data_IF_288224229081
#
_entry.id   IF_288224229081
#
_cell.length_a   1.000
_cell.length_b   1.000
_cell.length_c   1.000
_cell.angle_alpha   90.00
_cell.angle_beta   90.00
_cell.angle_gamma   90.00
#
_symmetry.space_group_name_H-M   'P 1'
#
loop_
_entity.id
_entity.type
_entity.pdbx_description
1 polymer ?
#
# COMPACT_ATOMS: atom_id res chain seq x y z
N UNK A 1 -9.11 -19.94 -1.00
CA UNK A 1 -8.74 -19.28 -0.27
C UNK A 1 -7.13 -18.21 -0.92
N UNK A 2 -7.30 -16.92 -0.49
CA UNK A 2 -6.32 -15.83 -0.62
C UNK A 2 -5.19 -16.10 0.84
N UNK A 3 -4.11 -16.15 0.57
CA UNK A 3 -3.03 -16.15 1.05
C UNK A 3 -2.40 -14.39 1.75
N UNK A 4 -2.73 -14.28 3.34
CA UNK A 4 -2.37 -12.52 2.97
C UNK A 4 -1.27 -12.21 2.47
N UNK A 5 -1.04 -11.04 2.17
CA UNK A 5 0.55 -10.58 1.18
C UNK A 5 0.75 -9.06 1.23
N UNK A 6 1.71 -8.63 2.76
CA UNK A 6 2.43 -7.61 2.44
C UNK A 6 3.29 -7.65 4.04
N UNK A 7 4.72 -7.46 3.65
CA UNK A 7 6.05 -7.71 2.67
C UNK A 7 6.78 -9.50 3.33
N UNK A 8 6.35 -9.55 3.97
CA UNK A 8 6.71 -10.98 5.00
C UNK A 8 6.79 -12.23 3.61
N UNK A 9 6.23 -12.08 2.77
CA UNK A 9 6.86 -12.64 1.25
C UNK A 9 7.81 -12.31 0.63
N UNK A 10 8.63 -11.16 0.70
CA UNK A 10 10.14 -10.72 0.22
C UNK A 10 10.78 -11.07 1.67
N UNK A 11 10.76 -11.25 2.95
CA UNK A 11 11.38 -11.53 4.00
C UNK A 11 11.62 -13.09 3.77
N UNK A 12 10.62 -13.96 3.24
CA UNK A 12 10.71 -15.54 3.60
C UNK A 12 11.11 -16.09 2.26
N UNK A 13 11.21 -15.14 0.94
CA UNK A 13 12.18 -15.67 -0.09
C UNK A 13 13.49 -14.94 0.12
N UNK A 14 13.67 -14.35 0.86
CA UNK A 14 15.34 -14.29 1.19
C UNK A 14 15.81 -14.81 2.11
N UNK A 15 15.07 -15.54 3.16
CA UNK A 15 15.52 -16.51 3.82
C UNK A 15 15.81 -17.80 3.33
N UNK A 16 14.73 -17.76 2.30
CA UNK A 16 14.67 -19.45 2.12
C UNK A 16 16.03 -19.49 0.86
N UNK A 17 16.36 -18.27 0.21
CA UNK A 17 17.70 -17.69 -0.81
C UNK A 17 19.11 -18.02 0.09
N UNK A 18 19.18 -17.19 1.49
CA UNK A 18 19.80 -17.42 2.64
C UNK A 18 20.00 -19.32 2.69
N UNK A 19 19.02 -19.61 2.98
CA UNK A 19 19.01 -21.25 3.32
C UNK A 19 19.84 -22.39 1.87
N UNK A 20 20.30 -21.29 1.12
CA UNK A 20 20.82 -21.76 0.09
C UNK A 20 19.77 -22.70 -1.34
N UNK A 21 18.60 -21.59 -1.35
CA UNK A 21 17.60 -21.72 -2.52
C UNK A 21 18.08 -21.20 -3.57
N UNK A 22 18.07 -21.43 -4.61
CA UNK A 22 18.43 -21.24 -5.89
C UNK A 22 17.10 -20.26 -6.22
N UNK A 23 17.57 -19.11 -7.22
CA UNK A 23 16.27 -18.76 -7.51
C UNK A 23 14.59 -18.66 -8.23
N UNK A 24 14.99 -20.28 -8.58
CA UNK A 24 14.20 -21.36 -9.57
C UNK A 24 13.49 -21.80 -8.39
N UNK A 25 14.20 -22.24 -7.67
CA UNK A 25 13.66 -23.16 -6.31
C UNK A 25 12.61 -22.46 -5.64
N UNK A 26 13.10 -20.80 -4.77
CA UNK A 26 12.44 -20.34 -4.20
C UNK A 26 11.55 -19.54 -5.00
N UNK A 27 11.66 -19.27 -6.16
CA UNK A 27 10.33 -18.34 -7.57
C UNK A 27 9.39 -19.52 -7.40
N UNK A 28 9.51 -20.87 -7.94
CA UNK A 28 8.65 -22.28 -7.53
C UNK A 28 8.37 -22.40 -6.22
N UNK A 29 8.52 -22.24 -5.21
CA UNK A 29 8.11 -22.57 -3.53
C UNK A 29 7.12 -21.60 -3.20
N UNK A 30 7.32 -20.02 -3.67
CA UNK A 30 6.79 -19.00 -3.51
C UNK A 30 5.62 -18.15 -4.38
N UNK A 31 5.37 -18.90 -5.06
CA UNK A 31 4.45 -18.63 -6.68
C UNK A 31 5.03 -17.50 -7.28
N UNK A 32 6.55 -16.95 -7.18
CA UNK A 32 6.62 -15.24 -7.76
C UNK A 32 7.15 -15.84 -9.10
N UNK A 33 7.48 -14.81 -10.21
CA UNK A 33 8.46 -15.05 -10.92
C UNK A 33 9.73 -15.20 -10.99
N UNK A 34 10.45 -15.94 -11.81
CA UNK A 34 11.99 -16.27 -11.36
C UNK A 34 13.00 -14.59 -11.79
N UNK A 35 12.35 -14.06 -12.18
CA UNK A 35 13.15 -12.33 -12.53
C UNK A 35 13.44 -11.97 -11.23
N UNK A 36 11.92 -11.94 -10.33
CA UNK A 36 11.37 -11.27 -9.08
C UNK A 36 12.69 -11.91 -8.08
N UNK A 37 12.54 -12.85 -7.98
CA UNK A 37 13.54 -13.58 -6.78
C UNK A 37 14.73 -13.12 -7.05
N UNK A 38 15.50 -13.30 -8.37
CA UNK A 38 16.82 -12.91 -8.98
C UNK A 38 16.81 -11.54 -8.64
N UNK A 39 16.20 -10.80 -8.55
CA UNK A 39 16.54 -8.95 -8.29
C UNK A 39 16.24 -9.27 -7.19
N UNK A 40 15.53 -9.98 -6.38
CA UNK A 40 15.45 -9.40 -4.63
C UNK A 40 16.43 -10.06 -3.74
N UNK A 41 17.06 -11.08 -4.38
CA UNK A 41 17.96 -11.95 -3.89
C UNK A 41 19.83 -11.08 -4.20
N UNK A 42 19.26 -10.29 -5.37
CA UNK A 42 20.70 -9.61 -5.22
C UNK A 42 20.90 -8.57 -4.80
N UNK A 43 19.86 -7.34 -4.35
CA UNK A 43 19.43 -6.60 -3.91
C UNK A 43 19.48 -6.78 -2.44
N UNK A 44 19.30 -8.09 -1.50
CA UNK A 44 20.04 -8.01 -0.49
C UNK A 44 21.66 -8.96 -0.37
N UNK A 45 22.15 -9.36 -1.63
CA UNK A 45 23.33 -9.13 -1.25
C UNK A 45 24.30 -8.21 -1.42
N UNK A 46 24.16 -7.40 -2.76
CA UNK A 46 24.58 -6.10 -3.16
C UNK A 46 24.12 -5.12 -2.06
N UNK A 47 22.85 -4.99 -1.28
CA UNK A 47 22.76 -3.63 -0.33
C UNK A 47 22.02 -4.00 0.79
N UNK A 48 22.11 -5.28 1.48
CA UNK A 48 21.28 -5.75 2.80
C UNK A 48 19.67 -5.20 2.26
N UNK A 49 19.15 -4.67 1.43
CA UNK A 49 18.02 -4.83 1.02
C UNK A 49 16.79 -5.80 1.28
N UNK A 50 16.67 -6.16 2.42
CA UNK A 50 15.23 -7.43 2.81
C UNK A 50 14.27 -6.73 2.66
N UNK A 51 13.96 -5.45 2.73
CA UNK A 51 12.61 -5.15 2.48
C UNK A 51 12.53 -3.65 1.90
N UNK A 52 11.59 -3.61 0.68
CA UNK A 52 11.14 -2.36 -0.13
C UNK A 52 10.92 -0.96 0.94
N UNK A 53 11.70 -0.29 1.53
CA UNK A 53 12.18 0.78 2.46
C UNK A 53 10.93 1.83 1.51
N UNK A 54 9.94 2.09 1.96
CA UNK A 54 9.08 3.32 1.48
C UNK A 54 9.46 3.84 2.39
N UNK A 55 9.96 5.05 1.48
CA UNK A 55 11.01 6.44 2.34
C UNK A 55 10.33 7.35 2.83
N UNK A 56 9.67 7.01 4.16
CA UNK A 56 8.97 7.52 5.08
C UNK A 56 9.14 9.41 4.81
N UNK A 57 10.21 9.96 4.53
CA UNK A 57 10.20 10.95 4.07
C UNK A 57 9.43 11.50 2.59
N UNK A 58 9.09 10.92 2.05
CA UNK A 58 8.45 10.78 0.78
C UNK A 58 6.69 10.78 1.10
N UNK A 59 6.08 10.22 2.46
CA UNK A 59 4.93 10.01 2.97
C UNK A 59 5.27 11.14 3.83
N UNK A 60 5.93 11.88 4.54
CA UNK A 60 6.29 12.65 5.55
C UNK A 60 5.58 14.13 4.54
N UNK A 61 6.19 13.95 3.75
CA UNK A 61 6.48 15.07 2.49
C UNK A 61 4.83 15.37 2.17
N UNK A 62 4.27 13.85 1.31
CA UNK A 62 3.23 14.03 1.16
C UNK A 62 1.95 14.48 2.04
N UNK A 63 2.24 13.86 3.61
CA UNK A 63 1.23 14.12 4.37
C UNK A 63 1.10 15.94 5.20
N UNK A 64 2.55 16.30 5.34
CA UNK A 64 2.53 17.93 5.61
C UNK A 64 1.88 18.41 3.89
N UNK A 65 2.55 18.32 3.08
CA UNK A 65 1.84 19.06 1.79
C UNK A 65 0.76 18.54 0.61
N UNK A 66 0.16 17.69 0.94
CA UNK A 66 -1.19 17.37 0.05
C UNK A 66 -2.04 17.15 1.12
N UNK A 67 -2.18 16.20 2.23
CA UNK A 67 -3.03 15.48 2.86
C UNK A 67 -3.41 17.17 3.53
N UNK A 68 -2.50 17.10 4.67
CA UNK A 68 -2.82 18.41 6.00
C UNK A 68 -3.87 19.48 5.03
N UNK A 69 -3.53 19.80 3.90
CA UNK A 69 -3.98 21.47 3.53
C UNK A 69 -5.35 20.64 2.93
N UNK A 70 -5.91 19.53 3.07
CA UNK A 70 -7.40 19.00 2.47
C UNK A 70 -8.37 18.65 3.72
N UNK A 71 -7.52 18.48 5.16
CA UNK A 71 -8.21 18.40 6.19
C UNK A 71 -8.99 19.09 7.12
N UNK A 72 -10.21 18.81 7.50
CA UNK A 72 -10.99 19.63 8.56
C UNK A 72 -10.80 18.85 10.01
N UNK A 73 -10.45 19.99 10.54
CA UNK A 73 -10.98 19.46 11.89
C UNK A 73 -12.16 18.79 12.29
N UNK A 74 -12.23 17.41 13.17
CA UNK A 74 -12.67 16.01 13.08
C UNK A 74 -12.14 15.24 12.43
N UNK A 75 -11.97 15.50 11.26
CA UNK A 75 -11.88 14.52 10.48
C UNK A 75 -10.96 12.81 10.68
N UNK A 76 -11.14 12.15 10.06
CA UNK A 76 -10.56 10.58 10.36
C UNK A 76 -9.13 10.02 9.22
N UNK A 77 -8.43 10.40 9.91
CA UNK A 77 -7.34 9.31 8.75
C UNK A 77 -7.05 8.06 9.03
N UNK A 78 -6.88 7.26 7.80
CA UNK A 78 -6.99 5.72 8.63
C UNK A 78 -5.55 5.38 7.49
N UNK A 79 -4.84 4.61 8.57
CA UNK A 79 -3.88 4.54 7.71
C UNK A 79 -3.47 2.78 7.94
N UNK A 80 -3.02 2.23 7.10
CA UNK A 80 -2.68 0.58 7.74
C UNK A 80 -0.98 0.42 8.74
N UNK A 81 -0.80 -0.39 9.13
CA UNK A 81 0.12 -0.79 10.52
C UNK A 81 1.57 -0.63 9.36
N UNK A 82 2.04 -0.14 8.30
CA UNK A 82 2.98 -0.50 7.59
C UNK A 82 4.16 0.56 7.86
N UNK A 83 5.77 0.42 8.65
CA UNK A 83 6.48 0.84 9.16
C UNK A 83 6.71 2.49 8.74
N UNK A 84 6.36 2.59 7.42
CA UNK A 84 6.59 3.49 6.43
C UNK A 84 5.28 4.56 7.31
N UNK A 85 4.21 4.23 7.86
CA UNK A 85 3.06 5.42 8.05
C UNK A 85 3.24 5.44 9.56
N UNK A 86 3.71 4.88 10.30
CA UNK A 86 4.33 5.06 11.52
C UNK A 86 5.64 6.48 12.25
N UNK A 87 5.39 7.56 10.93
CA UNK A 87 6.06 8.58 11.14
C UNK A 87 5.60 9.10 12.25
N UNK A 88 6.14 9.58 13.22
CA UNK A 88 5.79 10.81 14.62
C UNK A 88 5.85 12.51 14.04
N UNK A 89 5.92 12.65 13.22
CA UNK A 89 5.93 14.27 12.45
C UNK A 89 4.65 14.42 11.51
N UNK A 90 4.65 13.15 10.98
CA UNK A 90 3.29 12.84 9.94
C UNK A 90 1.86 12.89 11.05
N UNK A 91 2.04 12.09 12.13
CA UNK A 91 0.75 11.87 12.85
C UNK A 91 0.65 13.07 13.38
N UNK A 92 1.84 14.30 14.14
CA UNK A 92 1.58 15.56 14.67
C UNK A 92 1.05 16.39 13.82
N UNK A 93 1.53 16.31 12.06
CA UNK A 93 0.80 16.93 11.04
C UNK A 93 -0.51 17.21 11.22
N UNK A 94 -1.19 15.96 11.26
CA UNK A 94 -2.58 15.58 11.48
C UNK A 94 -3.12 16.22 12.51
N UNK A 95 -2.66 16.02 13.41
CA UNK A 95 -3.24 16.38 15.50
C UNK A 95 -3.36 18.22 14.79
N UNK A 96 -2.39 18.40 14.43
CA UNK A 96 -2.16 20.04 14.75
C UNK A 96 -3.59 20.83 13.45
N UNK A 97 -3.99 19.77 12.27
CA UNK A 97 -5.10 20.36 11.50
C UNK A 97 -6.33 20.17 12.33
N UNK A 98 -6.79 19.12 13.41
CA UNK A 98 -7.64 19.52 14.84
C UNK A 98 -7.96 17.66 14.06
N UNK A 99 -7.40 16.87 13.23
CA UNK A 99 -8.25 15.70 12.28
C UNK A 99 -6.94 14.48 13.19
N UNK A 100 -7.81 13.00 13.44
CA UNK A 100 -7.64 11.93 14.10
C UNK A 100 -7.14 11.10 13.28
N UNK A 101 -5.60 10.34 13.69
CA UNK A 101 -5.05 9.42 13.19
C UNK A 101 -5.40 8.50 13.25
N UNK A 102 -5.98 7.35 12.89
CA UNK A 102 -6.27 5.94 13.30
C UNK A 102 -5.55 4.94 12.59
N UNK A 103 -5.28 3.51 13.34
CA UNK A 103 -4.50 2.60 12.55
C UNK A 103 -6.06 1.37 13.18
N UNK A 104 -6.06 0.53 12.13
CA UNK A 104 -7.09 -0.39 12.07
C UNK A 104 -6.14 -1.63 12.91
N UNK A 105 -6.86 -2.73 13.14
CA UNK A 105 -6.22 -4.00 14.02
C UNK A 105 -5.14 -4.63 13.45
N UNK A 106 -3.97 -5.06 13.67
CA UNK A 106 -3.17 -5.75 12.63
C UNK A 106 -3.58 -6.95 12.22
N UNK A 107 -3.62 -7.01 10.65
CA UNK A 107 -3.70 -8.18 10.02
C UNK A 107 -5.44 -7.97 9.45
N UNK A 108 -5.78 -6.96 9.91
CA UNK A 108 -7.57 -6.83 9.81
C UNK A 108 -7.40 -5.84 8.34
N UNK A 109 -7.81 -6.30 6.92
CA UNK A 109 -7.71 -5.69 5.55
C UNK A 109 -9.46 -4.87 5.98
N UNK A 110 -9.92 -5.96 6.28
CA UNK A 110 -11.53 -5.50 6.14
C UNK A 110 -11.90 -4.65 6.94
N UNK A 111 -11.04 -3.63 7.61
CA UNK A 111 -11.18 -2.53 8.73
C UNK A 111 -10.68 -1.33 7.75
N UNK A 112 -9.93 -1.34 6.58
CA UNK A 112 -9.57 -0.58 5.77
C UNK A 112 -9.91 -0.03 4.39
N UNK A 113 -10.73 1.14 4.16
CA UNK A 113 -11.68 1.83 3.57
C UNK A 113 -10.81 1.01 2.01
N UNK A 114 -9.65 1.59 1.97
CA UNK A 114 -8.81 1.58 1.09
C UNK A 114 -8.69 0.04 0.11
N UNK A 115 -9.14 -0.70 0.99
CA UNK A 115 -8.23 -2.18 -0.18
C UNK A 115 -9.68 -2.24 -1.10
N UNK A 116 -11.13 -1.59 -0.94
CA UNK A 116 -11.99 -1.94 -1.79
C UNK A 116 -11.59 -0.90 -2.43
N UNK A 117 -11.22 0.06 -2.36
CA UNK A 117 -10.86 1.28 -3.35
C UNK A 117 -9.88 0.52 -4.14
N UNK A 118 -8.98 0.22 -3.90
CA UNK A 118 -7.87 -0.32 -4.59
C UNK A 118 -8.28 -1.43 -5.16
N UNK A 119 -9.21 -2.26 -5.17
CA UNK A 119 -9.93 -3.33 -5.64
C UNK A 119 -10.60 -2.96 -6.69
N UNK A 120 -11.35 -2.21 -6.40
CA UNK A 120 -12.04 -1.23 -8.15
C UNK A 120 -10.82 -0.35 -8.89
N UNK A 121 -9.98 0.18 -8.16
CA UNK A 121 -8.41 1.02 -9.52
C UNK A 121 -7.97 -0.14 -9.39
N UNK A 122 -7.65 -1.87 -9.22
CA UNK A 122 -7.07 -2.44 -9.46
C UNK A 122 -8.11 -3.37 -11.02
N UNK A 123 -9.16 -3.70 -10.92
CA UNK A 123 -10.25 -3.95 -11.91
C UNK A 123 -10.50 -3.02 -13.32
N UNK A 124 -10.59 -2.24 -12.77
CA UNK A 124 -10.52 -0.62 -14.39
C UNK A 124 -9.23 -0.74 -14.38
N UNK A 125 -8.22 -0.81 -13.69
CA UNK A 125 -6.56 -0.56 -14.78
C UNK A 125 -6.29 -1.86 -15.85
N UNK A 126 -7.12 -2.89 -15.04
CA UNK A 126 -6.72 -4.21 -16.01
C UNK A 126 -7.72 -4.18 -17.25
N UNK A 127 -9.03 -3.40 -17.11
CA UNK A 127 -9.74 -3.64 -18.22
C UNK A 127 -9.32 -2.74 -19.25
N UNK A 128 -8.49 -1.48 -18.54
CA UNK A 128 -7.53 -0.89 -19.60
C UNK A 128 -6.41 -1.44 -20.46
N UNK A 129 -6.38 -2.19 -19.96
CA UNK A 129 -4.95 -3.03 -20.16
C UNK A 129 -3.70 -2.58 -21.01
N UNK A 130 -3.46 -1.71 -20.30
CA UNK A 130 -2.46 -0.59 -20.67
C UNK A 130 -0.87 -1.07 -20.59
N UNK A 131 -0.11 -0.83 -21.90
CA UNK A 131 1.33 -2.02 -21.77
C UNK A 131 2.19 -1.01 -21.82
N UNK A 132 2.26 0.18 -22.12
CA UNK A 132 3.53 1.48 -21.36
C UNK A 132 3.09 2.22 -19.91
N UNK A 133 4.44 2.97 -19.25
CA UNK A 133 4.02 3.39 -18.09
C UNK A 133 3.60 4.70 -18.18
N UNK A 134 3.36 5.31 -19.76
CA UNK A 134 2.57 6.62 -19.87
C UNK A 134 1.33 6.22 -19.89
N UNK A 135 0.79 5.00 -20.70
CA UNK A 135 -0.37 4.94 -20.89
C UNK A 135 -1.02 4.11 -19.36
N UNK A 136 -0.32 3.69 -18.25
CA UNK A 136 -0.74 3.27 -17.58
C UNK A 136 -0.92 4.39 -16.48
N UNK A 137 -0.31 5.37 -16.33
CA UNK A 137 -0.61 6.53 -15.63
C UNK A 137 -1.75 7.39 -16.61
N UNK A 138 -1.66 7.72 -17.52
CA UNK A 138 -3.34 8.26 -18.08
C UNK A 138 -4.31 7.46 -17.76
N UNK A 139 -4.40 6.08 -18.10
CA UNK A 139 -5.14 5.49 -17.63
C UNK A 139 -5.82 5.81 -16.30
N UNK A 140 -4.36 5.87 -15.37
CA UNK A 140 -4.60 5.97 -13.90
C UNK A 140 -5.46 6.70 -13.21
N UNK A 141 -5.11 8.13 -13.69
CA UNK A 141 -5.84 9.68 -13.85
C UNK A 141 -6.96 8.85 -14.51
N UNK A 142 -7.99 8.90 -15.87
CA UNK A 142 -9.48 8.40 -16.28
C UNK A 142 -9.80 7.97 -15.49
N UNK A 143 -9.28 7.07 -14.34
CA UNK A 143 -10.18 5.80 -13.29
C UNK A 143 -10.56 6.62 -12.53
N UNK A 144 -9.85 7.74 -11.74
CA UNK A 144 -10.01 8.14 -10.52
C UNK A 144 -11.32 9.25 -10.81
N UNK A 145 -12.10 9.65 -11.90
CA UNK A 145 -13.12 9.66 -12.33
C UNK A 145 -14.44 9.35 -11.95
N UNK A 146 -14.27 7.60 -11.71
CA UNK A 146 -14.95 6.65 -11.30
C UNK A 146 -15.64 6.60 -9.92
N UNK A 147 -14.68 7.13 -9.17
CA UNK A 147 -14.83 7.08 -7.26
C UNK A 147 -15.31 8.46 -7.36
N UNK A 148 -16.61 8.90 -7.12
CA UNK A 148 -17.43 9.57 -6.30
C UNK A 148 -17.65 9.76 -5.30
N UNK A 149 -18.02 10.95 -4.50
CA UNK A 149 -17.84 10.71 -3.02
C UNK A 149 -19.06 9.70 -2.50
N UNK A 150 -20.09 9.61 -3.14
CA UNK A 150 -21.15 8.26 -2.29
C UNK A 150 -20.32 7.05 -2.66
N UNK A 151 -19.24 7.15 -3.28
CA UNK A 151 -19.10 5.49 -3.79
C UNK A 151 -17.83 5.64 -2.91
N UNK A 152 -16.94 6.54 -2.38
CA UNK A 152 -15.77 6.57 -1.07
C UNK A 152 -16.89 6.90 -0.17
N UNK A 153 -17.88 7.31 0.04
CA UNK A 153 -18.46 6.76 1.44
C UNK A 153 -18.78 5.50 2.18
N UNK A 154 -19.70 4.51 0.44
CA UNK A 154 -19.84 3.40 0.67
C UNK A 154 -18.41 2.70 1.36
N UNK A 155 -17.44 2.74 0.71
CA UNK A 155 -15.81 2.20 1.06
C UNK A 155 -15.96 2.24 2.81
N UNK A 156 -16.04 3.46 3.12
CA UNK A 156 -16.18 3.74 4.25
C UNK A 156 -16.94 2.88 5.05
N UNK A 157 -18.40 3.04 5.06
CA UNK A 157 -19.16 2.05 5.34
C UNK A 157 -18.84 0.66 5.90
N UNK A 158 -18.68 -0.19 4.46
CA UNK A 158 -18.53 -0.90 4.35
C UNK A 158 -17.22 -1.60 5.38
N UNK A 159 -16.26 -1.12 5.38
CA UNK A 159 -14.89 -1.04 6.52
C UNK A 159 -15.76 -0.31 8.42
N UNK A 160 -16.67 -0.40 8.64
CA UNK A 160 -17.06 -0.49 9.33
C UNK A 160 -17.31 1.03 10.26
N UNK A 161 -16.99 2.33 8.95
CA UNK A 161 -16.94 3.47 9.56
C UNK A 161 -18.44 4.35 9.22
N UNK A 162 -19.06 4.61 9.95
CA UNK A 162 -20.19 5.17 10.00
C UNK A 162 -19.74 7.25 10.25
N UNK A 163 -20.48 7.49 8.29
CA UNK A 163 -20.59 8.76 8.96
C UNK A 163 -21.14 9.76 9.99
N UNK A 164 -20.87 10.65 10.58
CA UNK A 164 -21.49 11.59 11.18
C UNK A 164 -22.86 12.61 10.95
#
# INVERSE_FOLDING_TARGET
MARALSDDLRVRVLEAGAAGGSARSVAKRFGIGISTAIRWLRRERENGERVVRLRGRALQAYVEHVLVPTLSPGDLVVLDHLPAHMIPRARKAIEQAGARLMFPPPYSPDFNPVEMAFAKLKALLRAKAARTVTALWDAAGSVLDAFTPDECANFFTAAGYEPE
#
